data_IF_482192857954
#
_entry.id   IF_482192857954
#
_cell.length_a   1.000
_cell.length_b   1.000
_cell.length_c   1.000
_cell.angle_alpha   90.00
_cell.angle_beta   90.00
_cell.angle_gamma   90.00
#
_symmetry.space_group_name_H-M   'P 1'
#
loop_
_entity.id
_entity.type
_entity.pdbx_description
1 polymer ?
#
# COMPACT_ATOMS: atom_id res chain seq x y z
N UNK A 1 -2.63 -27.24 -12.56
CA UNK A 1 -2.97 -26.25 -12.38
C UNK A 1 -1.84 -24.62 -11.50
N UNK A 2 -1.21 -24.02 -12.74
CA UNK A 2 0.05 -23.02 -12.57
C UNK A 2 -0.81 -22.02 -11.67
N UNK A 3 0.44 -21.91 -10.51
CA UNK A 3 -0.54 -20.67 -10.01
C UNK A 3 -0.43 -19.46 -10.00
N UNK A 4 -1.57 -18.76 -9.68
CA UNK A 4 -1.79 -17.26 -10.91
C UNK A 4 -0.64 -16.32 -10.06
N UNK A 5 -0.03 -15.49 -10.65
CA UNK A 5 0.84 -14.80 -9.44
C UNK A 5 -0.23 -13.69 -8.63
N UNK A 6 0.17 -13.43 -7.80
CA UNK A 6 -0.37 -12.50 -6.55
C UNK A 6 0.20 -11.21 -6.25
N UNK A 7 -0.43 -10.06 -7.45
CA UNK A 7 0.47 -8.75 -7.52
C UNK A 7 -0.05 -8.28 -6.09
N UNK A 8 0.89 -7.78 -5.51
CA UNK A 8 0.84 -6.94 -4.10
C UNK A 8 1.77 -5.80 -4.16
N UNK A 9 0.56 -4.49 -4.35
CA UNK A 9 0.88 -3.43 -4.24
C UNK A 9 1.71 -2.88 -2.81
N UNK A 10 2.02 -1.81 -3.13
CA UNK A 10 2.62 -1.22 -1.94
C UNK A 10 2.33 0.20 -2.28
N UNK A 11 1.78 0.90 -2.08
CA UNK A 11 1.48 2.58 -2.15
C UNK A 11 1.96 3.55 -1.12
N UNK A 12 3.02 3.66 -1.12
CA UNK A 12 3.87 4.58 -0.86
C UNK A 12 3.78 6.20 -0.64
N UNK A 13 3.65 6.47 0.65
CA UNK A 13 3.52 8.33 0.24
C UNK A 13 4.67 8.95 0.89
N UNK A 14 5.26 10.08 0.35
CA UNK A 14 6.41 10.92 0.54
C UNK A 14 6.37 10.88 2.25
N UNK A 15 8.05 10.94 2.61
CA UNK A 15 8.15 10.63 3.80
C UNK A 15 8.15 9.35 4.40
N UNK A 16 7.96 8.43 3.90
CA UNK A 16 7.26 7.06 4.45
C UNK A 16 9.11 6.27 4.63
N UNK A 17 9.37 5.96 5.70
CA UNK A 17 11.18 5.72 5.76
C UNK A 17 11.18 3.94 5.33
N UNK A 18 12.70 4.34 4.87
CA UNK A 18 12.72 2.68 4.54
C UNK A 18 13.01 1.74 5.18
N UNK A 19 12.79 1.28 6.35
CA UNK A 19 12.71 0.76 7.48
C UNK A 19 11.40 0.20 7.54
N UNK A 20 10.00 0.89 7.42
CA UNK A 20 8.54 0.79 7.44
C UNK A 20 8.46 -0.37 6.05
N UNK A 21 9.11 0.01 4.82
CA UNK A 21 8.91 -0.79 3.23
C UNK A 21 9.98 -1.64 3.84
N UNK A 22 10.66 -2.29 4.64
CA UNK A 22 11.88 -3.08 4.69
C UNK A 22 11.13 -3.93 4.95
N UNK A 23 10.05 -3.70 6.46
CA UNK A 23 9.66 -4.96 7.24
C UNK A 23 8.89 -5.59 6.57
N UNK A 24 7.97 -5.04 5.25
CA UNK A 24 6.87 -5.57 5.05
C UNK A 24 7.74 -6.44 3.62
N UNK A 25 8.82 -5.85 3.15
CA UNK A 25 9.50 -7.07 2.33
C UNK A 25 9.89 -8.09 2.85
N UNK A 26 10.63 -8.09 4.07
CA UNK A 26 10.53 -9.23 4.94
C UNK A 26 9.56 -10.16 5.17
N UNK A 27 8.80 -9.54 5.69
CA UNK A 27 7.32 -10.52 6.08
C UNK A 27 6.57 -11.28 4.55
N UNK A 28 7.09 -10.43 3.36
CA UNK A 28 6.74 -10.97 2.06
C UNK A 28 8.03 -12.34 2.06
N UNK A 29 9.25 -12.23 2.24
CA UNK A 29 10.37 -13.00 2.06
C UNK A 29 10.43 -14.11 2.96
N UNK A 30 9.46 -13.91 3.80
CA UNK A 30 9.41 -15.25 5.21
C UNK A 30 8.18 -16.02 4.54
N UNK A 31 7.17 -15.07 3.82
CA UNK A 31 5.73 -15.99 3.25
C UNK A 31 6.47 -16.42 2.09
N UNK A 32 7.48 -16.14 1.33
CA UNK A 32 7.90 -17.13 0.02
C UNK A 32 8.57 -18.20 0.69
N UNK A 33 8.95 -18.13 1.66
CA UNK A 33 10.29 -19.14 2.10
C UNK A 33 9.09 -20.20 2.72
N UNK A 34 7.76 -19.98 3.51
CA UNK A 34 7.27 -20.98 4.09
C UNK A 34 6.24 -21.30 2.95
N UNK A 35 6.28 -20.90 1.69
CA UNK A 35 4.99 -21.50 0.68
C UNK A 35 5.56 -21.07 -1.21
N UNK A 36 7.16 -21.59 -1.27
CA UNK A 36 7.96 -21.47 -2.19
C UNK A 36 7.41 -21.31 -3.74
N UNK A 37 5.93 -22.50 -3.75
CA UNK A 37 5.24 -22.39 -4.68
C UNK A 37 3.97 -21.04 -5.20
N UNK A 38 4.12 -20.08 -4.17
CA UNK A 38 3.41 -18.82 -4.19
C UNK A 38 4.58 -17.64 -4.93
N UNK A 39 3.55 -17.71 -6.11
CA UNK A 39 4.41 -16.21 -6.40
C UNK A 39 3.33 -14.68 -6.83
N UNK A 40 4.28 -14.46 -5.07
CA UNK A 40 3.83 -12.99 -4.36
C UNK A 40 5.21 -12.30 -5.65
N UNK A 41 4.07 -11.39 -6.78
CA UNK A 41 4.69 -10.24 -7.03
C UNK A 41 4.82 -8.90 -6.51
N UNK A 42 5.88 -8.05 -5.62
CA UNK A 42 5.44 -6.88 -5.28
C UNK A 42 6.07 -5.80 -6.48
N UNK A 43 4.84 -4.82 -6.32
CA UNK A 43 4.32 -3.91 -6.83
C UNK A 43 4.81 -2.52 -6.18
N UNK A 44 5.81 -1.77 -6.17
CA UNK A 44 5.71 -0.43 -5.17
C UNK A 44 5.51 0.69 -6.51
N UNK A 45 4.49 1.02 -5.53
CA UNK A 45 3.74 2.57 -6.51
C UNK A 45 3.92 3.80 -5.39
N UNK A 46 3.91 4.88 -5.99
CA UNK A 46 3.94 6.38 -4.67
C UNK A 46 2.73 7.27 -5.53
N UNK A 47 2.09 6.94 -4.16
CA UNK A 47 0.93 7.86 -4.20
C UNK A 47 0.85 8.99 -4.47
N UNK A 48 2.05 9.61 -4.45
CA UNK A 48 2.17 11.49 -4.67
C UNK A 48 3.47 10.89 -6.19
N UNK A 49 3.41 12.10 -6.59
CA UNK A 49 4.74 12.18 -7.46
C UNK A 49 6.08 13.12 -6.34
N UNK A 50 7.16 12.42 -6.41
CA UNK A 50 8.18 12.93 -5.32
C UNK A 50 8.58 14.33 -5.57
N UNK A 51 9.01 14.44 -4.86
CA UNK A 51 9.29 16.14 -4.52
C UNK A 51 10.55 15.90 -5.11
N UNK A 52 10.99 17.33 -6.21
CA UNK A 52 12.70 17.49 -6.86
C UNK A 52 13.69 17.64 -5.55
N UNK A 53 14.14 15.84 -5.00
CA UNK A 53 14.35 15.85 -3.92
C UNK A 53 15.98 15.67 -4.90
N UNK A 54 17.14 15.66 -4.09
CA UNK A 54 18.62 15.36 -4.56
C UNK A 54 18.47 14.09 -3.73
N UNK A 55 18.95 13.04 -3.89
CA UNK A 55 19.28 11.29 -3.03
C UNK A 55 18.70 10.62 -3.44
N UNK A 56 18.92 9.36 -2.97
CA UNK A 56 18.15 8.07 -3.44
C UNK A 56 16.76 8.16 -2.07
N UNK A 57 15.97 7.36 -3.34
CA UNK A 57 14.21 7.31 -3.34
C UNK A 57 14.20 5.59 -2.70
N UNK A 58 12.91 5.66 -1.84
CA UNK A 58 12.20 4.27 -1.88
C UNK A 58 11.54 4.14 -3.28
N UNK A 59 11.89 2.52 -3.66
CA UNK A 59 11.46 2.05 -4.78
C UNK A 59 9.97 2.27 -4.94
N UNK A 60 9.81 2.25 -6.44
CA UNK A 60 8.26 2.20 -7.02
C UNK A 60 8.22 3.44 -7.88
N UNK A 61 7.44 4.09 -9.03
CA UNK A 61 6.66 4.34 -10.03
C UNK A 61 5.93 5.29 -9.95
N UNK A 62 5.48 6.27 -9.95
CA UNK A 62 4.36 7.31 -9.33
C UNK A 62 2.81 6.25 -9.96
N UNK A 63 2.22 6.52 -9.05
CA UNK A 63 0.78 5.37 -10.01
C UNK A 63 0.31 6.16 -10.75
N UNK A 64 -0.15 5.10 -11.83
CA UNK A 64 -1.00 5.58 -13.23
C UNK A 64 -2.21 5.82 -13.37
N UNK A 65 -3.00 6.29 -12.20
CA UNK A 65 -4.64 5.72 -12.64
C UNK A 65 -5.21 4.69 -12.20
N UNK A 66 -4.38 3.61 -12.41
CA UNK A 66 -4.81 2.14 -12.14
C UNK A 66 -3.97 1.69 -11.06
N UNK A 67 -5.02 0.97 -10.51
CA UNK A 67 -4.67 -0.01 -9.09
C UNK A 67 -4.69 -1.60 -9.27
N UNK A 68 -6.20 -1.78 -10.34
CA UNK A 68 -7.04 -3.02 -10.80
C UNK A 68 -5.89 -4.19 -10.98
N UNK A 69 -4.55 -3.95 -11.42
CA UNK A 69 -3.51 -5.07 -11.14
C UNK A 69 -3.24 -5.77 -9.73
N UNK A 70 -3.25 -4.92 -8.74
CA UNK A 70 -3.36 -5.53 -7.52
C UNK A 70 -4.77 -6.40 -6.86
N UNK A 71 -3.99 -7.73 -6.60
CA UNK A 71 -5.04 -8.73 -6.29
C UNK A 71 -5.04 -7.93 -4.12
N UNK A 72 -4.07 -7.24 -3.97
CA UNK A 72 -3.52 -6.81 -2.81
C UNK A 72 -2.82 -5.79 -2.80
N UNK A 73 -3.92 -4.58 -1.82
CA UNK A 73 -2.75 -3.32 -1.34
C UNK A 73 -2.66 -2.94 -0.40
N UNK A 74 -1.28 -2.44 -0.04
CA UNK A 74 -0.83 -1.82 1.40
C UNK A 74 -0.78 -0.51 1.02
N UNK A 75 -1.55 0.17 1.48
CA UNK A 75 -1.34 1.75 2.01
C UNK A 75 -0.38 1.88 3.23
N UNK A 76 0.76 2.83 2.41
CA UNK A 76 2.31 2.88 3.67
C UNK A 76 2.45 4.54 3.78
N UNK A 77 2.59 4.38 5.06
CA UNK A 77 3.33 6.03 5.35
C UNK A 77 3.61 5.98 6.48
N UNK A 78 4.64 6.83 7.00
CA UNK A 78 5.12 6.61 8.70
C UNK A 78 4.41 8.28 9.03
N UNK A 79 3.79 9.28 8.65
CA UNK A 79 3.41 10.33 8.13
C UNK A 79 1.78 10.31 7.84
N UNK A 80 1.02 10.55 8.94
CA UNK A 80 -0.66 10.75 8.33
C UNK A 80 -0.84 11.92 7.18
N UNK A 81 -1.01 11.03 6.01
CA UNK A 81 -1.40 11.89 4.62
C UNK A 81 -2.99 13.21 4.82
N UNK A 82 -2.37 14.64 5.14
CA UNK A 82 -3.33 15.10 4.93
C UNK A 82 -4.66 15.11 4.18
N UNK A 83 -4.23 14.68 3.11
CA UNK A 83 -5.75 14.41 2.05
C UNK A 83 -5.20 13.85 1.15
N UNK A 84 -6.10 12.72 0.48
CA UNK A 84 -5.89 12.02 -0.40
C UNK A 84 -6.94 12.52 -1.72
N UNK A 85 -5.78 12.64 -2.88
CA UNK A 85 -6.19 13.11 -4.02
C UNK A 85 -7.80 12.35 -4.47
N UNK A 86 -8.36 13.32 -5.15
CA UNK A 86 -9.38 12.67 -5.43
C UNK A 86 -9.82 11.64 -6.74
N UNK A 87 -8.82 11.63 -7.49
CA UNK A 87 -8.52 10.41 -8.51
C UNK A 87 -8.01 9.08 -8.06
N UNK A 88 -7.18 9.32 -6.39
CA UNK A 88 -6.42 8.06 -5.49
C UNK A 88 -7.67 7.54 -5.11
N UNK A 89 -8.50 7.96 -4.72
CA UNK A 89 -9.43 7.77 -3.63
C UNK A 89 -10.56 6.70 -4.48
N UNK A 90 -10.84 7.53 -5.95
CA UNK A 90 -11.90 6.94 -6.34
C UNK A 90 -10.91 5.69 -6.78
N UNK A 91 -9.93 5.52 -6.94
CA UNK A 91 -9.09 4.74 -7.48
C UNK A 91 -9.26 2.95 -6.27
N UNK A 92 -8.95 3.66 -4.95
CA UNK A 92 -9.27 2.50 -4.20
C UNK A 92 -10.47 2.86 -3.71
N UNK A 93 -11.21 3.16 -3.95
CA UNK A 93 -12.90 2.89 -3.86
C UNK A 93 -13.42 2.13 -4.80
N UNK A 94 -12.42 1.77 -5.82
CA UNK A 94 -12.93 0.89 -7.27
C UNK A 94 -12.36 -0.33 -7.27
N UNK A 95 -10.95 -0.40 -6.65
CA UNK A 95 -9.89 -1.31 -6.19
C UNK A 95 -11.09 -2.26 -4.62
N UNK A 96 -11.61 -1.65 -4.22
CA UNK A 96 -12.07 -2.48 -2.76
C UNK A 96 -13.51 -3.03 -3.16
N UNK A 97 -14.17 -2.39 -4.11
CA UNK A 97 -15.98 -2.63 -4.92
C UNK A 97 -15.21 -4.25 -6.08
N UNK A 98 -14.11 -4.29 -6.25
CA UNK A 98 -13.73 -5.72 -7.01
C UNK A 98 -12.93 -6.51 -6.45
N UNK A 99 -12.95 -6.53 -4.80
CA UNK A 99 -12.78 -7.54 -4.04
C UNK A 99 -11.30 -7.74 -4.17
N UNK A 100 -10.53 -6.80 -4.33
CA UNK A 100 -9.46 -6.89 -3.98
C UNK A 100 -8.66 -6.75 -1.78
N UNK A 101 -8.13 -7.24 -1.62
CA UNK A 101 -7.72 -7.01 -0.18
C UNK A 101 -7.22 -5.67 -0.24
N UNK A 102 -7.48 -4.54 0.90
CA UNK A 102 -6.91 -3.63 0.95
C UNK A 102 -6.32 -3.35 2.33
N UNK A 103 -5.09 -3.42 3.04
CA UNK A 103 -4.58 -3.21 4.18
C UNK A 103 -3.83 -2.20 4.18
N UNK A 104 -3.41 -1.97 5.70
CA UNK A 104 -2.58 -0.54 5.64
C UNK A 104 -1.29 -0.50 6.83
N UNK A 105 0.08 -0.05 6.36
CA UNK A 105 0.73 -0.03 7.31
C UNK A 105 1.54 1.20 7.82
N UNK A 106 1.35 1.31 9.50
CA UNK A 106 1.73 2.52 10.07
C UNK A 106 0.90 3.60 9.66
N UNK A 107 0.84 4.80 9.31
CA UNK A 107 -0.12 5.67 9.33
C UNK A 107 -0.75 5.66 8.16
N UNK A 108 -0.33 4.54 7.00
CA UNK A 108 -1.29 4.19 6.14
C UNK A 108 -2.73 4.52 6.01
N UNK A 109 -3.15 3.62 7.08
CA UNK A 109 -4.54 3.18 7.74
C UNK A 109 -4.92 4.54 7.34
N UNK A 110 -4.97 5.71 7.75
CA UNK A 110 -5.77 7.46 7.71
C UNK A 110 -6.14 7.41 6.57
N UNK A 111 -5.61 7.62 4.99
CA UNK A 111 -6.34 7.44 3.96
C UNK A 111 -7.70 6.59 3.55
N UNK A 112 -7.48 4.83 4.31
CA UNK A 112 -8.73 4.37 4.33
C UNK A 112 -10.02 4.77 4.92
N UNK A 113 -9.15 5.29 6.25
CA UNK A 113 -10.17 5.66 7.44
C UNK A 113 -10.94 7.26 6.54
N UNK A 114 -10.22 8.27 5.88
CA UNK A 114 -10.90 9.06 5.09
C UNK A 114 -11.71 8.75 4.16
N UNK A 115 -11.48 7.88 3.65
CA UNK A 115 -12.68 7.86 2.33
C UNK A 115 -13.67 6.80 3.17
N UNK A 116 -13.43 6.38 4.32
CA UNK A 116 -14.57 5.23 4.87
C UNK A 116 -14.47 4.12 4.28
N UNK A 117 -13.47 3.76 4.03
CA UNK A 117 -13.00 2.30 3.54
C UNK A 117 -13.38 1.24 4.50
N UNK A 118 -12.76 2.15 6.15
CA UNK A 118 -13.00 0.82 7.19
C UNK A 118 -13.94 0.95 7.78
N UNK A 119 -15.46 1.99 7.74
CA UNK A 119 -16.29 1.80 7.73
C UNK A 119 -17.29 0.10 8.41
N UNK A 120 -17.26 -0.13 9.55
CA UNK A 120 -17.92 -1.47 9.80
C UNK A 120 -16.83 -2.78 10.08
N UNK A 121 -15.25 -2.00 9.81
CA UNK A 121 -14.24 -2.80 9.78
C UNK A 121 -13.01 -2.36 11.70
N UNK A 122 -12.69 -3.35 11.75
CA UNK A 122 -11.67 -3.17 13.38
C UNK A 122 -10.94 -2.51 12.31
N UNK A 123 -9.74 -1.48 13.14
CA UNK A 123 -8.64 -1.74 12.46
C UNK A 123 -7.67 -1.31 13.91
N UNK A 124 -6.30 -1.57 13.40
CA UNK A 124 -5.32 -0.84 14.27
C UNK A 124 -4.21 0.10 13.96
N UNK A 125 -4.52 1.13 15.20
CA UNK A 125 -3.73 2.25 14.74
C UNK A 125 -2.81 2.61 15.31
N UNK A 126 -1.52 3.10 14.89
CA UNK A 126 -0.77 3.69 16.28
C UNK A 126 -0.95 4.77 17.40
N UNK A 127 -0.75 4.21 18.59
CA UNK A 127 -1.07 4.71 19.88
C UNK A 127 -0.92 6.28 19.96
N UNK A 128 0.04 6.82 19.27
CA UNK A 128 0.34 8.28 19.12
C UNK A 128 -0.92 9.39 18.30
N UNK A 129 -1.27 8.72 17.30
CA UNK A 129 -2.46 9.26 16.62
C UNK A 129 -3.96 8.38 16.47
N UNK A 130 -4.94 9.10 17.29
CA UNK A 130 -5.89 9.11 17.26
C UNK A 130 -6.94 9.00 16.53
#
# INVERSE_FOLDING_TARGET
MTAQPQRIGFLLWPATRALTLSLAEEALRAARRLHPEALYEPLFLLAEAPAEEEGWRLPGTAWNGRLEQCSRLFLVADEAPAAVSPALGLALKQLARSGAAIGALSAGIYPLAQLGLLDGYRAAVHWRWP
#
